data_IF_841964095077
#
_entry.id   IF_841964095077
#
_cell.length_a   1.000
_cell.length_b   1.000
_cell.length_c   1.000
_cell.angle_alpha   90.00
_cell.angle_beta   90.00
_cell.angle_gamma   90.00
#
_symmetry.space_group_name_H-M   'P 1'
#
loop_
_entity.id
_entity.type
_entity.pdbx_description
1 polymer ?
#
# COMPACT_ATOMS: atom_id res chain seq x y z
N UNK A 1 8.97 -5.18 -15.27
CA UNK A 1 7.67 -4.03 -14.97
C UNK A 1 6.37 -4.69 -13.88
N UNK A 2 6.37 -6.05 -13.04
CA UNK A 2 5.15 -6.30 -12.35
C UNK A 2 4.63 -5.67 -10.90
N UNK A 3 5.53 -5.15 -10.49
CA UNK A 3 5.73 -4.31 -8.84
C UNK A 3 5.16 -3.86 -8.94
N UNK A 4 5.16 -2.32 -9.44
CA UNK A 4 4.47 -1.29 -9.03
C UNK A 4 3.09 -0.91 -9.00
N UNK A 5 2.52 -1.73 -10.24
CA UNK A 5 0.97 -1.69 -10.38
C UNK A 5 0.41 -2.72 -8.97
N UNK A 6 0.94 -3.43 -8.33
CA UNK A 6 0.15 -4.40 -7.28
C UNK A 6 0.29 -3.23 -5.90
N UNK A 7 0.75 -2.65 -5.94
CA UNK A 7 0.73 -1.67 -4.63
C UNK A 7 -0.10 -0.89 -4.49
N UNK A 8 -0.07 -0.23 -6.05
CA UNK A 8 -1.39 0.76 -6.31
C UNK A 8 -2.42 0.67 -6.23
N UNK A 9 -2.87 -1.10 -6.67
CA UNK A 9 -4.28 -1.90 -6.60
C UNK A 9 -4.49 -1.61 -4.99
N UNK A 10 -3.04 -2.13 -3.99
CA UNK A 10 -3.47 -2.84 -2.77
C UNK A 10 -4.40 -1.51 -1.69
N UNK A 11 -3.24 -0.38 -2.36
CA UNK A 11 -3.50 0.88 -1.64
C UNK A 11 -5.20 1.86 -2.30
N UNK A 12 -5.54 1.60 -3.50
CA UNK A 12 -7.04 1.16 -4.11
C UNK A 12 -7.77 0.76 -3.60
N UNK A 13 -7.84 -0.37 -3.36
CA UNK A 13 -8.96 -1.82 -3.08
C UNK A 13 -8.99 -0.85 -1.65
N UNK A 14 -7.89 -0.60 -0.44
CA UNK A 14 -8.11 0.02 1.33
C UNK A 14 -8.62 1.22 1.43
N UNK A 15 -8.28 1.92 0.24
CA UNK A 15 -8.82 3.50 0.22
C UNK A 15 -10.34 3.27 -0.08
N UNK A 16 -11.14 2.78 -0.89
CA UNK A 16 -12.46 2.06 -1.87
C UNK A 16 -12.91 1.68 -0.61
N UNK A 17 -12.40 0.40 0.47
CA UNK A 17 -13.22 -0.11 1.48
C UNK A 17 -13.58 0.81 2.71
N UNK A 18 -12.23 1.59 2.85
CA UNK A 18 -12.23 2.33 3.89
C UNK A 18 -13.63 3.68 3.76
N UNK A 19 -13.86 3.81 2.45
CA UNK A 19 -15.01 4.54 1.91
C UNK A 19 -16.66 4.05 2.31
N UNK A 20 -15.82 2.42 1.78
CA UNK A 20 -17.40 1.90 2.20
C UNK A 20 -18.10 1.58 3.78
N UNK A 21 -16.90 1.37 4.47
CA UNK A 21 -17.16 1.35 5.94
C UNK A 21 -17.59 2.81 6.83
N UNK A 22 -16.82 3.53 6.37
CA UNK A 22 -17.27 5.04 6.47
C UNK A 22 -19.07 5.57 6.49
N UNK A 23 -19.44 5.41 5.00
CA UNK A 23 -20.60 5.17 4.31
C UNK A 23 -21.40 4.36 5.25
N UNK A 24 -21.08 2.80 5.61
CA UNK A 24 -21.81 1.91 6.07
C UNK A 24 -21.80 1.86 7.91
N UNK A 25 -21.72 3.52 8.22
CA UNK A 25 -21.51 3.40 9.67
C UNK A 25 -22.69 3.03 10.94
N UNK A 26 -22.57 2.54 11.39
CA UNK A 26 -23.34 1.43 13.05
C UNK A 26 -23.19 0.48 12.59
N UNK A 27 -23.00 -0.37 11.22
CA UNK A 27 -22.65 -1.64 10.69
C UNK A 27 -21.68 -2.38 10.82
N UNK A 28 -21.81 -3.76 11.81
CA UNK A 28 -20.46 -4.23 11.65
C UNK A 28 -19.58 -4.36 9.95
N UNK A 29 -18.50 -3.90 10.60
CA UNK A 29 -17.60 -3.34 9.50
C UNK A 29 -16.95 -4.38 8.68
N UNK A 30 -17.22 -5.87 9.41
CA UNK A 30 -16.34 -7.25 8.42
C UNK A 30 -17.63 -7.32 7.68
N UNK A 31 -18.77 -7.74 7.89
CA UNK A 31 -19.72 -7.68 6.61
C UNK A 31 -19.89 -6.64 5.89
N UNK A 32 -19.59 -5.45 6.15
CA UNK A 32 -19.44 -4.11 5.13
C UNK A 32 -18.36 -4.16 4.04
N UNK A 33 -16.92 -4.88 4.40
CA UNK A 33 -15.74 -5.64 3.61
C UNK A 33 -16.12 -6.82 3.07
N UNK A 34 -17.25 -7.52 3.45
CA UNK A 34 -17.23 -8.75 2.68
C UNK A 34 -18.06 -8.89 1.21
N UNK A 35 -19.44 -7.39 1.91
CA UNK A 35 -20.16 -7.20 0.71
C UNK A 35 -19.52 -6.28 -0.44
N UNK A 36 -18.75 -5.49 0.14
CA UNK A 36 -18.13 -4.79 -0.68
C UNK A 36 -17.02 -5.58 -1.54
N UNK A 37 -16.45 -6.53 -0.79
CA UNK A 37 -15.75 -7.35 -1.43
C UNK A 37 -15.96 -8.46 -2.93
N UNK A 38 -17.60 -9.03 -2.00
CA UNK A 38 -18.32 -9.67 -3.26
C UNK A 38 -18.45 -9.14 -4.80
N UNK A 39 -18.79 -7.84 -4.79
CA UNK A 39 -18.88 -6.65 -6.06
C UNK A 39 -17.61 -6.74 -7.30
N UNK A 40 -16.34 -6.84 -6.25
CA UNK A 40 -15.17 -6.80 -7.15
C UNK A 40 -15.37 -7.66 -7.79
N UNK A 41 -13.89 -7.09 -8.94
CA UNK A 41 -13.56 -8.18 -10.05
C UNK A 41 -11.73 -8.08 -10.19
N UNK A 42 -11.44 -9.06 -10.87
CA UNK A 42 -10.00 -8.99 -11.28
C UNK A 42 -9.24 -8.65 -10.34
N UNK A 43 -8.15 -7.83 -10.35
CA UNK A 43 -7.01 -7.62 -9.10
C UNK A 43 -7.89 -7.26 -7.58
N UNK A 44 -8.82 -6.34 -7.58
CA UNK A 44 -9.71 -6.12 -6.70
C UNK A 44 -10.01 -6.85 -5.68
N UNK A 45 -10.55 -8.44 -6.42
CA UNK A 45 -11.45 -9.15 -6.22
C UNK A 45 -10.01 -10.27 -5.51
N UNK A 46 -8.90 -10.23 -5.94
CA UNK A 46 -7.75 -11.11 -5.79
C UNK A 46 -6.83 -10.56 -4.76
N UNK A 47 -7.26 -9.09 -4.37
CA UNK A 47 -7.16 -8.34 -2.83
C UNK A 47 -7.79 -8.70 -1.65
N UNK A 48 -8.90 -8.79 -2.03
CA UNK A 48 -10.40 -9.03 -1.44
C UNK A 48 -10.06 -10.78 -1.06
N UNK A 49 -9.68 -11.81 -1.81
CA UNK A 49 -9.61 -13.12 -1.34
C UNK A 49 -8.15 -12.97 -0.35
N UNK A 50 -7.34 -12.22 -0.90
CA UNK A 50 -5.89 -12.61 0.11
C UNK A 50 -6.22 -12.02 2.02
N UNK A 51 -7.05 -10.86 1.77
CA UNK A 51 -7.41 -10.52 3.16
C UNK A 51 -8.63 -11.46 3.99
N UNK A 52 -8.95 -12.30 3.22
CA UNK A 52 -9.65 -12.80 3.85
C UNK A 52 -11.75 -12.82 3.90
N UNK A 53 -11.19 -11.65 2.99
CA UNK A 53 -12.91 -11.59 2.47
C UNK A 53 -13.46 -12.07 1.70
N UNK A 54 -13.57 -13.28 1.28
CA UNK A 54 -14.40 -13.92 0.50
C UNK A 54 -14.31 -15.47 0.52
N UNK A 55 -15.54 -16.18 0.21
CA UNK A 55 -15.82 -17.29 1.19
C UNK A 55 -14.51 -18.78 1.34
N UNK A 56 -13.95 -18.87 0.08
CA UNK A 56 -12.64 -19.60 0.24
C UNK A 56 -11.17 -19.18 -0.15
N UNK A 57 -11.07 -17.76 0.40
CA UNK A 57 -10.26 -17.19 0.99
C UNK A 57 -8.98 -17.51 1.79
N UNK A 58 -7.71 -17.68 1.37
CA UNK A 58 -6.39 -18.59 2.25
C UNK A 58 -6.23 -17.87 3.61
N UNK A 59 -6.72 -16.47 3.76
CA UNK A 59 -6.34 -16.07 4.83
C UNK A 59 -7.82 -15.55 6.00
N UNK A 60 -7.83 -14.98 7.27
CA UNK A 60 -9.10 -14.67 7.83
C UNK A 60 -8.67 -13.99 8.60
N UNK A 61 -7.41 -12.54 8.30
CA UNK A 61 -6.97 -11.28 8.21
C UNK A 61 -8.21 -9.90 8.38
N UNK A 62 -9.32 -10.81 7.56
CA UNK A 62 -10.55 -9.53 7.26
C UNK A 62 -10.97 -8.73 8.51
N UNK A 63 -10.98 -9.46 9.77
CA UNK A 63 -11.21 -8.77 11.01
C UNK A 63 -10.03 -7.82 11.23
N UNK A 64 -8.86 -7.85 11.51
CA UNK A 64 -7.80 -6.85 11.97
C UNK A 64 -7.83 -5.85 10.61
N UNK A 65 -8.14 -6.17 9.22
CA UNK A 65 -8.31 -5.09 8.30
C UNK A 65 -9.59 -4.48 8.54
N UNK A 66 -10.37 -5.06 8.79
CA UNK A 66 -12.09 -4.14 9.42
C UNK A 66 -11.44 -2.77 10.32
N UNK A 67 -10.47 -3.43 11.33
CA UNK A 67 -10.87 -2.87 12.46
C UNK A 67 -9.17 -1.58 12.05
N UNK A 68 -8.69 -1.58 11.53
CA UNK A 68 -7.21 -1.08 11.00
C UNK A 68 -8.45 -0.03 10.33
N UNK A 69 -9.41 -0.14 9.16
CA UNK A 69 -10.13 0.74 8.71
C UNK A 69 -10.89 1.37 9.34
N UNK A 70 -11.56 0.95 10.38
CA UNK A 70 -12.22 1.90 11.27
C UNK A 70 -11.34 2.95 12.19
N UNK A 71 -10.18 2.39 12.69
CA UNK A 71 -8.92 3.05 13.39
C UNK A 71 -8.70 4.18 12.48
N UNK A 72 -9.06 4.52 11.07
CA UNK A 72 -8.61 5.60 10.30
C UNK A 72 -6.60 5.20 10.21
N UNK A 73 -6.83 4.01 10.34
CA UNK A 73 -4.97 3.90 9.52
C UNK A 73 -5.17 4.02 8.28
N UNK A 74 -3.93 5.14 7.44
CA UNK A 74 -3.92 4.88 6.40
C UNK A 74 -3.42 3.69 5.36
N UNK A 75 -4.04 3.87 4.23
CA UNK A 75 -4.16 2.37 3.06
C UNK A 75 -2.73 1.96 3.00
N UNK A 76 -1.88 2.84 2.90
CA UNK A 76 -0.10 2.76 3.04
C UNK A 76 0.13 1.95 3.82
N UNK A 77 -0.40 2.09 5.24
CA UNK A 77 0.55 1.62 5.78
C UNK A 77 -0.69 0.18 6.61
N UNK A 78 -1.83 -0.02 6.29
CA UNK A 78 -2.58 -1.11 6.24
C UNK A 78 -1.82 -2.33 4.99
N UNK A 79 -1.39 -2.07 4.18
CA UNK A 79 -0.65 -2.64 2.97
C UNK A 79 0.53 -2.83 3.42
N UNK A 80 1.41 -1.89 4.13
CA UNK A 80 2.43 -2.64 4.97
C UNK A 80 2.39 -3.53 5.47
N UNK A 81 1.49 -3.15 6.54
CA UNK A 81 1.17 -4.31 7.87
C UNK A 81 0.81 -5.48 7.23
N UNK A 82 -0.35 -5.48 6.14
CA UNK A 82 -0.65 -7.45 5.59
C UNK A 82 0.96 -7.33 4.63
N UNK A 83 1.81 -6.33 4.40
CA UNK A 83 2.87 -7.53 3.68
C UNK A 83 3.67 -8.11 4.46
N UNK A 84 3.89 -7.71 5.73
CA UNK A 84 4.88 -8.40 6.85
C UNK A 84 3.61 -9.39 7.49
N UNK A 85 2.68 -9.61 7.57
CA UNK A 85 1.89 -10.19 8.50
C UNK A 85 2.19 -11.82 7.93
N UNK A 86 1.74 -11.51 6.36
CA UNK A 86 1.79 -13.64 6.01
C UNK A 86 2.89 -13.14 4.29
N UNK A 87 3.50 -14.50 4.14
CA UNK A 87 4.38 -14.46 2.42
C UNK A 87 2.94 -14.36 1.82
N UNK A 88 2.03 -14.99 1.73
CA UNK A 88 1.04 -15.14 0.62
C UNK A 88 0.31 -13.66 0.05
N UNK A 89 0.45 -12.50 1.07
CA UNK A 89 -0.22 -11.51 1.19
C UNK A 89 1.21 -10.52 0.91
N UNK A 90 2.24 -11.04 1.00
CA UNK A 90 3.83 -10.55 0.76
C UNK A 90 3.83 -10.16 -0.75
N UNK A 91 3.85 -11.19 -1.28
CA UNK A 91 4.38 -11.80 -3.00
C UNK A 91 3.43 -10.53 -3.76
N UNK A 92 2.25 -10.21 -3.14
CA UNK A 92 1.59 -8.86 -3.74
C UNK A 92 2.08 -7.31 -3.37
N UNK A 93 2.68 -7.31 -2.21
CA UNK A 93 2.95 -6.36 -1.50
C UNK A 93 4.13 -5.35 -1.18
N UNK A 94 5.43 -6.13 -1.68
CA UNK A 94 6.65 -5.69 -1.77
C UNK A 94 7.32 -5.19 -2.84
N UNK A 95 6.75 -3.64 -2.42
CA UNK A 95 7.81 -2.21 -2.90
C UNK A 95 7.35 -1.08 -2.54
N UNK A 96 8.37 -0.90 -1.09
CA UNK A 96 8.77 0.66 -0.97
C UNK A 96 7.73 2.03 -1.80
N UNK A 97 7.03 1.76 -1.35
CA UNK A 97 6.50 3.37 -1.62
C UNK A 97 7.24 4.67 -0.76
N UNK A 98 8.36 5.30 -1.76
CA UNK A 98 8.19 6.68 -1.40
C UNK A 98 7.35 8.24 -0.70
N UNK A 99 7.36 8.28 0.49
CA UNK A 99 6.70 9.50 0.72
C UNK A 99 7.00 11.14 0.72
N UNK A 100 7.08 12.33 0.06
CA UNK A 100 7.30 13.21 0.21
C UNK A 100 7.82 13.40 1.59
N UNK A 101 7.35 13.26 2.82
CA UNK A 101 7.34 13.79 3.79
C UNK A 101 8.76 12.74 4.37
N UNK A 102 9.58 12.05 3.91
CA UNK A 102 10.31 10.99 4.32
C UNK A 102 11.83 11.77 5.00
N UNK A 103 12.03 11.05 5.68
CA UNK A 103 13.50 11.97 5.80
C UNK A 103 14.67 10.82 4.72
N UNK A 104 14.93 10.91 3.92
CA UNK A 104 15.89 10.01 2.89
C UNK A 104 17.14 10.72 3.32
N UNK A 105 17.88 10.73 4.40
CA UNK A 105 19.34 10.74 5.25
C UNK A 105 18.57 9.31 5.53
N UNK A 106 17.60 9.31 6.23
CA UNK A 106 17.53 7.91 6.83
C UNK A 106 17.52 6.60 6.00
N UNK A 107 16.63 6.94 4.38
CA UNK A 107 16.76 5.92 4.27
C UNK A 107 18.27 4.94 3.50
N UNK A 108 17.63 3.98 2.94
CA UNK A 108 18.80 3.48 2.59
C UNK A 108 18.98 3.26 0.94
N UNK A 109 20.26 3.01 0.76
CA UNK A 109 20.68 3.12 -0.86
C UNK A 109 19.39 2.51 -2.05
N UNK A 110 18.99 1.29 -1.45
CA UNK A 110 17.87 0.38 -1.62
C UNK A 110 16.79 1.05 -2.30
N UNK A 111 16.39 1.90 -1.37
CA UNK A 111 15.17 2.82 -0.91
C UNK A 111 14.92 3.74 -1.57
N UNK A 112 16.44 4.53 -1.78
CA UNK A 112 16.67 5.33 -2.38
C UNK A 112 17.06 5.27 -4.00
N UNK A 113 16.81 4.79 -4.71
CA UNK A 113 16.84 3.62 -5.76
C UNK A 113 15.09 3.50 -5.87
N UNK A 114 14.82 3.03 -4.99
CA UNK A 114 13.25 2.62 -5.14
C UNK A 114 12.36 4.05 -5.59
N UNK A 115 12.65 5.08 -4.76
CA UNK A 115 12.09 6.81 -4.70
C UNK A 115 12.46 6.88 -6.29
N UNK A 116 13.88 7.66 -6.54
CA UNK A 116 13.91 7.57 -8.11
C UNK A 116 13.42 7.39 -8.71
N UNK A 117 13.26 6.01 -8.96
CA UNK A 117 12.14 4.23 -10.28
C UNK A 117 10.64 5.32 -9.97
N UNK A 118 9.95 5.22 -8.69
CA UNK A 118 8.66 5.10 -8.71
C UNK A 118 8.27 6.33 -9.20
N UNK A 119 9.19 7.67 -9.44
CA UNK A 119 9.09 8.90 -10.09
C UNK A 119 8.87 8.83 -11.57
N UNK A 120 9.92 8.03 -11.73
CA UNK A 120 10.13 7.51 -13.37
C UNK A 120 11.88 8.18 -13.03
N UNK A 121 12.85 8.67 -12.51
CA UNK A 121 14.00 8.40 -12.68
C UNK A 121 15.23 7.54 -12.60
N UNK A 122 15.80 7.44 -13.07
CA UNK A 122 17.46 7.00 -12.80
C UNK A 122 18.26 7.54 -12.17
N UNK A 123 19.48 7.34 -11.06
CA UNK A 123 20.44 8.41 -11.05
C UNK A 123 21.68 7.01 -11.87
N UNK A 124 21.84 7.73 -12.83
CA UNK A 124 22.65 6.96 -13.65
C UNK A 124 24.27 7.42 -13.23
N UNK A 125 24.52 8.47 -12.64
CA UNK A 125 26.04 9.11 -12.37
C UNK A 125 26.03 9.11 -10.58
N UNK A 126 25.16 8.99 -9.85
CA UNK A 126 25.02 8.60 -8.23
C UNK A 126 26.63 7.57 -8.06
N UNK A 127 27.42 8.09 -7.26
CA UNK A 127 28.31 7.07 -6.38
C UNK A 127 28.29 6.62 -5.16
N UNK A 128 27.76 7.52 -4.41
CA UNK A 128 27.65 7.48 -3.18
C UNK A 128 25.78 7.81 -2.39
N UNK A 129 25.55 7.62 -1.22
CA UNK A 129 24.85 7.61 -0.31
C UNK A 129 24.18 9.34 -0.75
N UNK A 130 24.71 9.94 -0.65
CA UNK A 130 24.59 11.29 -0.32
C UNK A 130 23.96 11.91 -1.95
N UNK A 131 24.57 11.47 -3.02
CA UNK A 131 24.28 11.69 -4.17
C UNK A 131 22.52 11.65 -4.54
N UNK A 132 22.04 10.07 -3.97
CA UNK A 132 20.89 9.29 -4.00
C UNK A 132 20.08 10.34 -3.47
N UNK A 133 20.64 10.92 -1.73
CA UNK A 133 19.58 11.80 -1.49
C UNK A 133 20.03 12.81 -2.03
N UNK A 134 20.62 13.51 -2.38
CA UNK A 134 20.03 14.75 -3.06
C UNK A 134 19.73 14.61 -4.70
N UNK A 135 19.56 13.84 -4.96
CA UNK A 135 18.66 13.22 -6.23
C UNK A 135 16.86 13.18 -6.11
N UNK A 136 16.96 12.58 -4.35
CA UNK A 136 15.98 12.80 -4.29
C UNK A 136 14.81 13.68 -3.85
N UNK A 137 15.66 15.02 -3.05
CA UNK A 137 15.29 15.97 -2.47
C UNK A 137 15.20 17.09 -3.66
N UNK A 138 15.92 16.69 -4.77
CA UNK A 138 15.49 17.68 -5.58
C UNK A 138 14.20 17.73 -6.74
N UNK A 139 13.67 16.04 -6.29
CA UNK A 139 12.73 15.86 -6.73
C UNK A 139 11.32 15.34 -5.84
N UNK A 140 11.67 16.31 -4.74
CA UNK A 140 10.49 15.81 -3.45
C UNK A 140 9.35 16.45 -3.77
N UNK A 141 9.18 17.35 -4.82
CA UNK A 141 8.27 17.50 -5.48
C UNK A 141 7.22 16.51 -6.06
N UNK A 142 7.82 16.09 -6.91
CA UNK A 142 7.20 14.69 -7.62
C UNK A 142 6.84 13.34 -7.06
N UNK A 143 7.30 13.25 -6.11
CA UNK A 143 7.36 11.76 -4.96
C UNK A 143 5.70 12.28 -4.25
N UNK A 144 4.77 11.31 -4.06
CA UNK A 144 3.94 11.56 -3.62
C UNK A 144 3.63 12.15 -2.11
N UNK A 145 2.81 12.81 -1.31
CA UNK A 145 2.55 13.06 0.09
C UNK A 145 1.97 11.88 0.46
N UNK A 146 2.08 11.29 1.86
CA UNK A 146 1.05 10.43 2.15
C UNK A 146 0.02 11.48 2.79
N UNK A 147 -0.90 10.90 1.96
CA UNK A 147 -2.43 11.57 2.39
C UNK A 147 -2.71 10.55 3.19
N UNK A 148 -2.94 11.59 4.50
CA UNK A 148 -3.35 10.68 6.01
C UNK A 148 -5.04 10.48 5.97
#
# INVERSE_FOLDING_TARGET
>A
LSSKTKILVCVEVMNKLRKAVEEGEGTDAVKVVDDACAKYVGKHKKICSNIGALPNSPTRVVKDVARMLQSGLPADKICAKLAMSDPQICEIMHQFVPSHDADFKKMTVKQLKQTLAFIGLECTGCMDKNDFVEMAERNRDKIPRSEF
#
